data_IF_374493606711
#
_entry.id   IF_374493606711
#
_cell.length_a   1.000
_cell.length_b   1.000
_cell.length_c   1.000
_cell.angle_alpha   90.00
_cell.angle_beta   90.00
_cell.angle_gamma   90.00
#
_symmetry.space_group_name_H-M   'P 1'
#
loop_
_entity.id
_entity.type
_entity.pdbx_description
1 polymer ?
#
# COMPACT_ATOMS: atom_id res chain seq x y z
N UNK A 1 42.63 -43.05 55.64
CA UNK A 1 42.74 -42.06 54.12
C UNK A 1 42.19 -42.36 52.87
N UNK A 2 41.38 -41.68 52.72
CA UNK A 2 41.17 -42.35 51.49
C UNK A 2 41.37 -40.84 50.22
N UNK A 3 42.07 -41.17 49.71
CA UNK A 3 42.83 -40.52 48.34
C UNK A 3 41.87 -40.83 47.12
N UNK A 4 40.84 -39.62 46.70
CA UNK A 4 40.15 -39.69 45.99
C UNK A 4 41.06 -38.83 44.57
N UNK A 5 41.27 -40.00 43.34
CA UNK A 5 41.73 -39.67 42.52
C UNK A 5 40.83 -39.21 41.44
N UNK A 6 41.17 -37.43 41.30
CA UNK A 6 40.85 -36.50 40.18
C UNK A 6 41.23 -36.83 39.02
N UNK A 7 39.64 -38.00 38.46
CA UNK A 7 40.45 -38.14 36.85
C UNK A 7 40.34 -36.38 35.89
N UNK A 8 41.20 -36.35 35.88
CA UNK A 8 41.72 -35.50 34.66
C UNK A 8 40.61 -35.72 33.51
N UNK A 9 39.73 -34.65 33.12
CA UNK A 9 38.80 -34.29 31.76
C UNK A 9 40.10 -34.53 30.78
N UNK A 10 40.23 -35.63 29.62
CA UNK A 10 40.90 -35.16 28.60
C UNK A 10 40.11 -33.85 27.47
N UNK A 11 40.67 -33.20 27.46
CA UNK A 11 40.68 -31.92 26.20
C UNK A 11 40.25 -32.35 25.18
N UNK A 12 39.05 -33.12 24.55
CA UNK A 12 39.00 -33.02 23.09
C UNK A 12 39.28 -32.11 22.47
N UNK A 13 40.41 -31.62 21.42
CA UNK A 13 40.26 -30.52 20.49
C UNK A 13 39.27 -30.40 19.62
N UNK A 14 38.94 -30.05 18.68
CA UNK A 14 38.17 -29.64 17.50
C UNK A 14 39.23 -29.97 16.43
N UNK A 15 38.60 -30.99 15.52
CA UNK A 15 38.75 -31.48 14.49
C UNK A 15 38.81 -30.63 13.30
N UNK A 16 39.27 -29.73 12.44
CA UNK A 16 39.60 -29.54 11.36
C UNK A 16 38.19 -29.53 10.58
N UNK A 17 37.86 -30.97 10.15
CA UNK A 17 36.62 -31.46 9.80
C UNK A 17 35.31 -30.71 10.37
N UNK A 18 35.20 -30.65 11.36
CA UNK A 18 34.12 -30.57 12.41
C UNK A 18 34.02 -29.41 12.70
N UNK A 19 34.92 -27.96 12.48
CA UNK A 19 34.91 -26.46 11.58
C UNK A 19 34.38 -26.21 10.68
N UNK A 20 34.92 -27.42 9.28
CA UNK A 20 34.46 -26.84 8.24
C UNK A 20 32.70 -26.96 8.30
N UNK A 21 32.29 -28.54 8.97
CA UNK A 21 31.16 -28.72 8.57
C UNK A 21 30.04 -27.75 9.61
N UNK A 22 29.96 -27.55 10.37
CA UNK A 22 29.78 -26.07 11.26
C UNK A 22 29.66 -25.06 10.66
N UNK A 23 30.63 -24.94 9.84
CA UNK A 23 30.47 -23.40 9.01
C UNK A 23 29.93 -23.55 7.66
N UNK A 24 29.46 -24.45 7.29
CA UNK A 24 28.56 -25.08 6.35
C UNK A 24 27.29 -25.13 6.85
N UNK A 25 26.98 -25.59 7.96
CA UNK A 25 25.57 -25.57 8.48
C UNK A 25 24.98 -24.23 8.96
N UNK A 26 25.86 -23.59 9.27
CA UNK A 26 26.06 -21.79 9.67
C UNK A 26 25.64 -21.54 8.56
N UNK A 27 26.40 -21.48 7.45
CA UNK A 27 25.93 -20.72 5.80
C UNK A 27 25.08 -21.11 5.35
N UNK A 28 24.42 -22.16 5.95
CA UNK A 28 22.94 -22.68 5.05
C UNK A 28 21.91 -22.01 6.28
N UNK A 29 22.24 -21.85 6.93
CA UNK A 29 21.03 -21.44 8.44
C UNK A 29 20.84 -19.75 7.77
N UNK A 30 21.92 -19.41 7.49
CA UNK A 30 22.02 -17.97 7.72
C UNK A 30 21.34 -17.24 5.45
N UNK A 31 21.37 -18.27 4.92
CA UNK A 31 20.96 -18.23 3.62
C UNK A 31 19.37 -18.59 3.79
N UNK A 32 18.83 -19.13 4.65
CA UNK A 32 17.85 -19.32 4.78
C UNK A 32 16.96 -18.62 5.29
N UNK A 33 17.69 -18.03 6.77
CA UNK A 33 16.83 -16.31 7.29
C UNK A 33 16.60 -15.48 6.46
N UNK A 34 17.79 -15.13 6.04
CA UNK A 34 17.84 -13.81 4.33
C UNK A 34 16.80 -14.11 3.97
N UNK A 35 16.47 -15.17 3.02
CA UNK A 35 15.27 -15.75 2.30
C UNK A 35 14.07 -14.94 2.62
N UNK A 36 13.70 -15.75 4.18
CA UNK A 36 12.69 -15.63 4.89
C UNK A 36 12.63 -13.85 5.32
N UNK A 37 13.49 -13.06 5.79
CA UNK A 37 13.68 -11.35 5.65
C UNK A 37 13.06 -10.78 4.69
N UNK A 38 13.66 -11.13 3.47
CA UNK A 38 13.08 -10.94 1.94
C UNK A 38 11.73 -11.22 1.77
N UNK A 39 10.80 -12.21 2.15
CA UNK A 39 9.66 -12.16 1.82
C UNK A 39 8.91 -11.48 2.57
N UNK A 40 9.27 -11.16 3.79
CA UNK A 40 8.61 -10.40 4.60
C UNK A 40 8.72 -9.08 4.50
N UNK A 41 9.78 -8.49 4.06
CA UNK A 41 10.25 -7.05 3.87
C UNK A 41 9.14 -6.93 2.18
N UNK A 42 8.84 -7.83 1.68
CA UNK A 42 7.88 -8.12 0.44
C UNK A 42 6.60 -7.78 0.43
N UNK A 43 5.96 -8.25 1.55
CA UNK A 43 4.66 -8.57 2.10
C UNK A 43 4.82 -7.59 3.09
N UNK A 44 5.06 -6.81 3.45
CA UNK A 44 5.03 -5.49 4.41
C UNK A 44 4.80 -4.12 3.36
N UNK A 45 5.69 -4.08 2.49
CA UNK A 45 5.85 -3.24 1.04
C UNK A 45 4.33 -3.13 0.24
N UNK A 46 3.26 -4.25 -0.08
CA UNK A 46 2.63 -5.21 -0.37
C UNK A 46 1.53 -4.08 0.79
N UNK A 47 1.27 -4.77 1.86
CA UNK A 47 0.81 -4.44 3.05
C UNK A 47 0.58 -2.97 2.86
N UNK A 48 1.45 -2.17 2.94
CA UNK A 48 1.62 -0.74 2.88
C UNK A 48 0.61 0.06 1.81
N UNK A 49 1.31 -0.46 0.52
CA UNK A 49 0.24 0.29 -0.50
C UNK A 49 -1.11 0.16 -0.42
N UNK A 50 -1.62 -1.56 0.25
CA UNK A 50 -3.22 -1.48 -0.10
C UNK A 50 -3.90 -0.74 1.42
N UNK A 51 -2.54 -0.23 2.32
CA UNK A 51 -3.87 0.80 3.57
C UNK A 51 -3.60 1.52 2.93
N UNK A 52 -2.49 2.52 1.81
CA UNK A 52 -2.66 3.78 1.02
C UNK A 52 -3.69 3.82 0.41
N UNK A 53 -3.78 2.69 -0.62
CA UNK A 53 -4.89 3.25 -1.66
C UNK A 53 -6.24 3.15 -0.80
N UNK A 54 -6.35 1.92 0.46
CA UNK A 54 -7.87 2.28 1.37
C UNK A 54 -8.04 3.54 2.01
N UNK A 55 -7.43 4.27 2.52
CA UNK A 55 -6.94 5.46 2.42
C UNK A 55 -7.11 6.56 2.18
N UNK A 56 -6.69 6.55 1.21
CA UNK A 56 -7.15 7.76 -0.45
C UNK A 56 -8.73 7.31 -0.62
N UNK A 57 -9.19 5.89 -0.86
CA UNK A 57 -10.52 6.01 -1.26
C UNK A 57 -11.78 6.46 -0.05
N UNK A 58 -11.22 6.40 1.22
CA UNK A 58 -11.88 6.97 2.53
C UNK A 58 -12.03 8.38 1.84
N UNK A 59 -10.50 9.01 1.72
CA UNK A 59 -10.79 9.85 1.76
C UNK A 59 -11.72 10.94 0.90
N UNK A 60 -11.47 10.52 -0.56
CA UNK A 60 -12.71 11.05 -1.30
C UNK A 60 -13.99 10.62 -1.16
N UNK A 61 -14.18 9.66 -0.28
CA UNK A 61 -15.62 9.45 0.33
C UNK A 61 -16.00 10.85 1.14
N UNK A 62 -15.38 10.95 2.03
CA UNK A 62 -15.15 12.13 3.17
C UNK A 62 -15.55 13.51 2.18
N UNK A 63 -14.41 13.66 1.37
CA UNK A 63 -14.80 14.78 0.64
C UNK A 63 -16.16 14.96 -0.39
N UNK A 64 -16.77 13.85 -0.57
CA UNK A 64 -17.69 13.83 -1.09
C UNK A 64 -19.00 14.11 -0.05
N UNK A 65 -18.64 13.35 1.21
CA UNK A 65 -19.89 13.90 2.28
C UNK A 65 -19.60 14.94 2.73
N UNK A 66 -18.88 15.90 2.46
CA UNK A 66 -18.82 17.23 2.70
C UNK A 66 -19.58 18.17 1.93
N UNK A 67 -19.26 17.69 0.72
CA UNK A 67 -20.20 18.17 -0.39
C UNK A 67 -21.28 17.42 -1.28
N UNK A 68 -22.02 16.62 -0.83
CA UNK A 68 -23.36 16.24 -0.78
C UNK A 68 -24.32 16.19 -2.31
N UNK A 69 -24.21 17.71 -1.79
CA UNK A 69 -25.31 18.31 -2.98
C UNK A 69 -24.72 18.12 -4.34
N UNK A 70 -23.12 17.80 -4.91
CA UNK A 70 -22.58 18.05 -5.79
C UNK A 70 -22.56 16.07 -6.53
N UNK A 71 -22.52 15.77 -5.49
CA UNK A 71 -22.45 13.99 -5.70
C UNK A 71 -23.60 13.61 -6.72
N UNK A 72 -24.70 13.90 -6.20
CA UNK A 72 -25.79 13.60 -6.99
C UNK A 72 -25.98 14.50 -8.16
N UNK A 73 -25.62 15.62 -7.98
CA UNK A 73 -25.08 16.66 -9.52
C UNK A 73 -24.05 15.57 -10.84
N UNK A 74 -23.51 14.24 -10.43
CA UNK A 74 -22.72 13.71 -10.63
C UNK A 74 -21.25 14.56 -10.72
N UNK A 75 -20.96 15.83 -10.02
CA UNK A 75 -19.90 16.48 -10.16
C UNK A 75 -18.16 15.67 -9.59
N UNK A 76 -18.54 14.92 -8.67
CA UNK A 76 -17.62 13.57 -8.46
C UNK A 76 -16.99 12.61 -9.49
N UNK A 77 -17.74 12.78 -10.25
CA UNK A 77 -17.53 11.46 -10.93
C UNK A 77 -16.42 11.66 -11.67
N UNK A 78 -15.80 10.70 -12.01
CA UNK A 78 -14.61 10.22 -12.37
C UNK A 78 -14.08 9.31 -13.13
N UNK A 79 -13.78 9.29 -14.29
CA UNK A 79 -13.87 8.15 -15.67
C UNK A 79 -12.59 6.98 -14.46
N UNK A 80 -12.34 6.24 -15.15
CA UNK A 80 -11.35 5.08 -15.03
C UNK A 80 -9.98 5.46 -15.34
N UNK A 81 -8.96 5.35 -15.13
CA UNK A 81 -8.06 5.94 -16.09
C UNK A 81 -7.57 7.25 -16.07
N UNK A 82 -8.69 8.32 -15.65
CA UNK A 82 -8.37 9.52 -15.66
C UNK A 82 -6.93 10.32 -15.35
N UNK A 83 -6.65 11.11 -15.95
CA UNK A 83 -5.17 11.61 -15.67
C UNK A 83 -5.86 13.34 -14.27
N UNK A 84 -4.98 13.61 -13.51
CA UNK A 84 -5.65 14.91 -13.21
C UNK A 84 -5.61 16.17 -14.03
N UNK A 85 -6.13 16.32 -14.30
CA UNK A 85 -6.61 18.23 -15.23
C UNK A 85 -5.96 19.07 -14.42
N UNK A 86 -5.48 20.00 -15.43
CA UNK A 86 -4.49 21.68 -14.65
C UNK A 86 -5.90 21.92 -13.98
N UNK A 87 -5.58 22.01 -12.88
CA UNK A 87 -6.73 23.08 -12.28
C UNK A 87 -6.37 24.55 -11.42
N UNK A 88 -6.68 25.77 -11.95
CA UNK A 88 -6.26 26.95 -11.52
C UNK A 88 -6.41 28.02 -10.18
N UNK A 89 -7.74 27.20 -9.65
CA UNK A 89 -7.88 27.74 -8.57
C UNK A 89 -7.81 27.43 -7.64
N UNK A 90 -7.24 27.94 -6.69
CA UNK A 90 -6.53 27.28 -5.23
C UNK A 90 -8.04 27.45 -3.88
N UNK A 91 -8.80 25.96 -3.67
CA UNK A 91 -9.87 26.49 -2.99
C UNK A 91 -8.61 26.33 -1.63
N UNK A 92 -8.25 26.21 -1.48
CA UNK A 92 -7.09 26.17 -0.17
C UNK A 92 -7.41 27.62 0.87
N UNK A 93 -6.54 28.54 0.01
CA UNK A 93 -6.69 30.37 -0.04
C UNK A 93 -7.98 30.81 -0.35
N UNK A 94 -8.51 30.47 -0.84
CA UNK A 94 -9.84 31.14 -1.64
C UNK A 94 -11.22 31.01 -1.51
N UNK A 95 -12.04 31.71 -1.37
CA UNK A 95 -13.72 30.52 -1.47
C UNK A 95 -14.42 30.24 -2.62
N UNK A 96 -14.54 28.93 -2.80
CA UNK A 96 -14.89 28.19 -4.04
C UNK A 96 -16.37 27.99 -3.72
N UNK A 97 -17.38 27.93 -4.98
CA UNK A 97 -18.27 27.35 -4.83
C UNK A 97 -18.24 25.67 -4.97
N UNK A 98 -19.10 25.37 -4.83
CA UNK A 98 -19.41 23.52 -4.33
C UNK A 98 -19.04 23.19 -5.60
N UNK A 99 -19.12 23.45 -6.80
CA UNK A 99 -18.85 22.85 -7.82
C UNK A 99 -17.55 22.88 -8.19
N UNK A 100 -16.70 24.02 -8.18
CA UNK A 100 -15.78 24.59 -8.19
C UNK A 100 -14.86 23.49 -7.08
N UNK A 101 -15.49 23.68 -5.79
CA UNK A 101 -14.77 22.55 -4.90
C UNK A 101 -14.62 20.90 -5.25
N UNK A 102 -15.78 20.45 -5.60
CA UNK A 102 -15.57 19.48 -6.54
C UNK A 102 -14.94 19.11 -7.42
N UNK A 103 -14.50 20.05 -8.09
CA UNK A 103 -13.56 19.62 -9.08
C UNK A 103 -11.80 19.80 -8.55
N UNK A 104 -12.00 20.89 -7.98
CA UNK A 104 -10.64 20.87 -6.80
C UNK A 104 -9.91 19.72 -5.93
N UNK A 105 -11.19 19.66 -5.54
CA UNK A 105 -11.07 17.87 -4.81
C UNK A 105 -10.74 16.64 -5.79
N UNK A 106 -11.51 16.25 -6.92
CA UNK A 106 -11.13 15.43 -8.01
C UNK A 106 -8.97 15.55 -8.32
N UNK A 107 -9.26 16.81 -8.74
CA UNK A 107 -7.83 17.45 -9.02
C UNK A 107 -6.51 16.56 -7.93
N UNK A 108 -6.99 17.38 -6.90
CA UNK A 108 -5.68 16.70 -5.82
C UNK A 108 -6.06 15.57 -5.54
N UNK A 109 -7.22 14.88 -5.35
CA UNK A 109 -7.23 13.18 -5.26
C UNK A 109 -6.70 12.56 -6.12
N UNK A 110 -6.81 12.72 -7.56
CA UNK A 110 -5.79 12.09 -8.75
C UNK A 110 -4.17 12.48 -8.46
N UNK A 111 -3.73 13.30 -8.78
CA UNK A 111 -2.66 13.97 -8.29
C UNK A 111 -1.99 12.98 -6.89
N UNK A 112 -2.48 13.04 -5.75
CA UNK A 112 -2.09 12.40 -4.82
C UNK A 112 -1.77 11.11 -4.68
N UNK A 113 -2.68 10.06 -5.75
CA UNK A 113 -2.84 8.99 -5.93
C UNK A 113 -1.65 8.77 -7.15
N UNK A 114 -1.55 9.83 -7.86
CA UNK A 114 0.22 9.30 -8.99
C UNK A 114 1.10 9.66 -8.23
N UNK A 115 1.28 10.52 -7.03
CA UNK A 115 2.57 11.01 -6.30
C UNK A 115 3.09 9.98 -5.41
N UNK A 116 1.45 9.26 -4.96
CA UNK A 116 1.86 8.53 -3.89
C UNK A 116 2.12 6.99 -3.89
N UNK A 117 0.87 6.53 -4.89
CA UNK A 117 1.07 4.91 -5.54
C UNK A 117 1.76 4.66 -6.78
N UNK A 118 2.40 3.64 -6.81
CA UNK A 118 2.82 3.19 -8.29
C UNK A 118 2.06 3.05 -9.13
N UNK A 119 2.05 3.71 -10.23
CA UNK A 119 1.23 3.69 -11.49
C UNK A 119 -0.65 3.72 -11.12
N UNK A 120 -0.77 4.82 -9.94
CA UNK A 120 -1.89 5.19 -8.97
C UNK A 120 -2.72 5.46 -10.30
N UNK A 121 -4.14 5.50 -9.97
CA UNK A 121 -5.37 5.73 -10.96
C UNK A 121 -6.81 5.67 -9.52
N UNK A 122 -7.83 5.94 -10.06
CA UNK A 122 -8.95 6.38 -9.61
C UNK A 122 -9.75 6.35 -10.15
N UNK A 123 -11.42 5.89 -9.66
CA UNK A 123 -12.69 6.57 -10.21
C UNK A 123 -13.27 6.54 -9.70
N UNK A 124 -14.63 7.14 -9.73
CA UNK A 124 -15.87 7.56 -8.91
C UNK A 124 -17.08 7.55 -9.71
N UNK A 125 -17.58 6.61 -9.37
CA UNK A 125 -18.77 6.23 -10.67
C UNK A 125 -20.24 5.74 -9.63
N UNK A 126 -21.36 6.15 -10.43
CA UNK A 126 -22.83 5.84 -9.98
C UNK A 126 -22.38 4.18 -10.38
N UNK A 127 -23.33 3.12 -9.73
CA UNK A 127 -23.20 1.77 -10.08
C UNK A 127 -24.79 1.78 -10.73
N UNK A 128 -25.02 0.98 -11.21
CA UNK A 128 -25.97 0.81 -12.10
C UNK A 128 -27.14 0.40 -11.77
N UNK A 129 -28.30 0.87 -11.79
CA UNK A 129 -29.37 0.85 -10.87
C UNK A 129 -28.98 1.55 -9.54
N UNK A 130 -28.73 2.34 -8.60
CA UNK A 130 -27.97 2.40 -7.46
C UNK A 130 -29.14 3.86 -7.47
N UNK A 131 -29.14 4.38 -6.16
CA UNK A 131 -29.39 5.81 -6.37
C UNK A 131 -28.61 6.78 -6.24
N UNK A 132 -28.61 7.63 -6.59
CA UNK A 132 -28.16 9.26 -7.63
C UNK A 132 -27.33 9.58 -6.22
N UNK A 133 -27.40 9.48 -5.07
CA UNK A 133 -26.51 9.90 -3.91
C UNK A 133 -25.42 8.54 -3.34
N UNK A 134 -25.54 7.30 -4.32
CA UNK A 134 -24.58 5.96 -4.17
C UNK A 134 -23.39 6.19 -5.20
N UNK A 135 -22.08 6.05 -4.48
CA UNK A 135 -20.66 5.85 -5.05
C UNK A 135 -19.92 5.07 -5.09
N UNK A 136 -19.50 4.39 -5.86
CA UNK A 136 -18.45 3.58 -5.55
C UNK A 136 -16.50 4.09 -5.95
N UNK A 137 -16.16 4.56 -5.07
CA UNK A 137 -14.57 4.98 -5.39
C UNK A 137 -13.46 3.78 -5.03
N UNK A 138 -12.80 3.78 -6.61
CA UNK A 138 -11.72 2.67 -6.59
C UNK A 138 -10.44 3.39 -6.96
N UNK A 139 -10.09 2.29 -6.14
CA UNK A 139 -8.21 3.28 -6.37
C UNK A 139 -7.38 1.91 -7.07
N UNK A 140 -6.46 2.17 -7.86
CA UNK A 140 -5.94 0.94 -8.72
C UNK A 140 -4.19 1.76 -8.33
N UNK A 141 -3.40 0.51 -8.15
CA UNK A 141 -1.86 0.81 -8.17
C UNK A 141 -1.37 -0.69 -8.68
N UNK A 142 -0.12 -0.55 -8.78
CA UNK A 142 0.78 -1.26 -9.19
C UNK A 142 1.77 -1.93 -8.01
N UNK A 143 1.78 -3.28 -7.87
CA UNK A 143 1.90 -3.97 -6.73
C UNK A 143 3.17 -4.74 -7.15
N UNK A 144 4.42 -4.99 -7.12
CA UNK A 144 5.63 -5.78 -7.35
C UNK A 144 6.52 -5.37 -7.75
N UNK A 145 6.91 -3.67 -7.54
CA UNK A 145 8.08 -2.69 -7.72
C UNK A 145 8.62 -3.09 -9.20
N UNK A 146 9.52 -1.68 -9.90
CA UNK A 146 10.35 -1.63 -11.12
C UNK A 146 10.57 -2.68 -11.71
N UNK A 147 10.53 -2.78 -12.88
CA UNK A 147 11.32 -4.12 -13.28
C UNK A 147 10.62 -5.60 -13.42
N UNK A 148 9.73 -5.78 -12.97
CA UNK A 148 8.89 -7.52 -12.29
C UNK A 148 7.80 -7.36 -12.63
N UNK A 149 6.97 -6.67 -14.27
CA UNK A 149 5.75 -7.01 -14.16
C UNK A 149 4.81 -6.79 -13.25
N UNK A 150 4.84 -5.60 -12.75
CA UNK A 150 4.14 -5.11 -11.44
C UNK A 150 2.56 -5.69 -11.67
N UNK A 151 1.64 -6.57 -10.58
CA UNK A 151 0.19 -7.00 -10.72
C UNK A 151 -0.33 -5.83 -9.83
N UNK A 152 -1.56 -5.33 -11.12
CA UNK A 152 -2.10 -4.41 -11.09
C UNK A 152 -3.40 -4.68 -9.85
N UNK A 153 -3.38 -3.86 -8.44
CA UNK A 153 -4.12 -4.08 -7.36
C UNK A 153 -5.26 -3.15 -7.57
N UNK A 154 -6.59 -3.79 -7.44
CA UNK A 154 -7.59 -2.27 -6.34
C UNK A 154 -8.02 -2.30 -5.27
N UNK A 155 -8.66 -1.41 -4.90
CA UNK A 155 -9.61 -1.55 -3.69
C UNK A 155 -10.95 -0.53 -4.27
N UNK A 156 -12.13 -1.12 -3.81
CA UNK A 156 -12.84 -0.30 -3.87
C UNK A 156 -13.74 -0.21 -2.87
N UNK A 157 -14.46 1.25 -2.29
CA UNK A 157 -15.71 1.42 -1.04
C UNK A 157 -16.65 1.94 -2.15
N UNK A 158 -17.93 1.51 -1.19
CA UNK A 158 -19.21 1.75 -1.54
C UNK A 158 -19.48 2.83 -0.71
N UNK A 159 -20.54 3.89 -0.84
CA UNK A 159 -21.05 4.65 0.33
C UNK A 159 -22.26 5.37 -0.40
N UNK A 160 -23.06 5.23 0.75
CA UNK A 160 -24.43 6.57 0.17
C UNK A 160 -23.96 7.71 1.00
N UNK A 161 -24.30 9.34 0.07
CA UNK A 161 -24.01 10.07 0.72
C UNK A 161 -25.35 10.79 1.17
#
# INVERSE_FOLDING_TARGET
>A
MHMQCWRGRAMAGFTMLEVLIALLVLAMGVLAAVAVMLNATRASGSSYLRQMATQYAYDMTDRMRANSAQVGAGAYDVASGAAPSTFQSNCVSTVCSAATMAAFDKYQWLTDLQNNLPGGTGSVYQPAGAATTERVVQVWWTDGGVGRGGVQQSVAVRSIM
#
